data_IF_906452301520
#
_entry.id   IF_906452301520
#
_cell.length_a   1.000
_cell.length_b   1.000
_cell.length_c   1.000
_cell.angle_alpha   90.00
_cell.angle_beta   90.00
_cell.angle_gamma   90.00
#
_symmetry.space_group_name_H-M   'P 1'
#
loop_
_entity.id
_entity.type
_entity.pdbx_description
1 polymer ?
#
# COMPACT_ATOMS: atom_id res chain seq x y z
N UNK A 1 -22.39 -3.38 -14.27
CA UNK A 1 -21.17 -4.18 -13.45
C UNK A 1 -21.20 -3.92 -12.00
N UNK A 2 -20.00 -4.90 -11.45
CA UNK A 2 -20.24 -5.04 -9.89
C UNK A 2 -19.19 -3.91 -9.49
N UNK A 3 -18.93 -3.23 -8.89
CA UNK A 3 -17.93 -2.12 -8.22
C UNK A 3 -17.46 -3.41 -7.45
N UNK A 4 -15.95 -3.80 -8.03
CA UNK A 4 -15.07 -4.19 -7.07
C UNK A 4 -14.46 -3.40 -6.01
N UNK A 5 -14.48 -3.64 -4.49
CA UNK A 5 -13.82 -3.12 -3.61
C UNK A 5 -12.41 -4.25 -3.63
N UNK A 6 -12.03 -3.03 -4.27
CA UNK A 6 -10.19 -3.71 -4.48
C UNK A 6 -8.91 -3.93 -3.74
N UNK A 7 -9.40 -2.77 -2.70
CA UNK A 7 -7.86 -2.70 -1.84
C UNK A 7 -8.48 -1.74 -0.57
N UNK A 8 -8.40 -3.01 0.25
CA UNK A 8 -9.14 -2.77 1.85
C UNK A 8 -7.60 -3.27 2.67
N UNK A 9 -6.45 -3.04 2.56
CA UNK A 9 -5.29 -3.54 3.24
C UNK A 9 -5.61 -3.44 4.65
N UNK A 10 -6.22 -4.50 5.20
CA UNK A 10 -5.86 -4.66 6.91
C UNK A 10 -4.69 -5.72 7.22
N UNK A 11 -3.69 -5.19 7.59
CA UNK A 11 -2.33 -5.80 7.84
C UNK A 11 -2.73 -6.83 9.55
N UNK A 12 -2.85 -7.72 9.51
CA UNK A 12 -3.03 -8.62 10.71
C UNK A 12 -1.98 -9.53 11.33
N UNK A 13 -1.40 -9.64 11.83
CA UNK A 13 -0.47 -10.76 12.70
C UNK A 13 -0.52 -10.62 13.99
N UNK A 14 -0.31 -11.89 14.77
CA UNK A 14 -0.69 -12.12 15.80
C UNK A 14 0.33 -13.33 16.68
N UNK A 15 0.25 -13.47 18.29
CA UNK A 15 0.90 -14.68 18.96
C UNK A 15 2.47 -14.20 19.07
N UNK A 16 3.61 -13.94 19.96
CA UNK A 16 3.49 -13.64 21.76
C UNK A 16 4.52 -13.35 21.94
N UNK A 17 4.43 -12.92 23.19
CA UNK A 17 5.77 -12.69 24.13
C UNK A 17 6.48 -11.22 24.61
N UNK A 18 6.05 -11.06 25.71
CA UNK A 18 5.88 -9.63 26.48
C UNK A 18 7.82 -8.75 26.31
N UNK A 19 7.72 -7.45 25.45
CA UNK A 19 8.54 -6.71 26.55
C UNK A 19 8.32 -5.25 26.33
N UNK A 20 7.42 -4.63 27.03
CA UNK A 20 7.72 -3.35 27.98
C UNK A 20 8.27 -2.01 26.95
N UNK A 21 7.54 -1.65 26.27
CA UNK A 21 6.81 -0.05 26.33
C UNK A 21 7.86 0.77 25.79
N UNK A 22 9.09 0.93 25.98
CA UNK A 22 10.31 1.35 25.83
C UNK A 22 10.46 1.94 23.95
N UNK A 23 10.37 0.50 23.75
CA UNK A 23 10.62 -0.51 22.28
C UNK A 23 9.73 0.12 21.43
N UNK A 24 8.76 0.04 21.66
CA UNK A 24 7.42 0.91 21.18
C UNK A 24 7.18 2.12 20.44
N UNK A 25 7.71 3.09 20.79
CA UNK A 25 8.13 4.11 20.50
C UNK A 25 9.36 4.92 19.79
N UNK A 26 10.14 3.74 19.95
CA UNK A 26 11.54 3.65 19.04
C UNK A 26 10.65 3.15 17.46
N UNK A 27 10.09 1.90 17.81
CA UNK A 27 9.81 1.32 16.53
C UNK A 27 8.83 2.13 15.66
N UNK A 28 8.17 2.72 16.67
CA UNK A 28 6.86 4.00 15.95
C UNK A 28 8.01 4.72 15.12
N UNK A 29 8.94 5.51 16.00
CA UNK A 29 9.33 6.82 14.92
C UNK A 29 10.40 5.91 13.77
N UNK A 30 11.47 4.97 14.19
CA UNK A 30 11.48 4.52 12.66
C UNK A 30 11.08 3.98 11.81
N UNK A 31 9.54 3.25 12.28
CA UNK A 31 8.64 2.98 10.92
C UNK A 31 7.88 4.65 10.60
N UNK A 32 7.70 5.39 10.72
CA UNK A 32 6.70 6.65 10.58
C UNK A 32 7.75 7.30 9.37
N UNK A 33 8.75 7.66 9.00
CA UNK A 33 9.40 7.61 7.39
C UNK A 33 8.88 6.73 6.72
N UNK A 34 9.12 4.99 7.02
CA UNK A 34 8.64 4.32 5.77
C UNK A 34 6.69 4.48 5.62
N UNK A 35 6.28 4.91 6.13
CA UNK A 35 4.52 4.81 6.21
C UNK A 35 4.50 6.14 5.40
N UNK A 36 5.31 7.34 5.59
CA UNK A 36 5.56 8.60 5.04
C UNK A 36 5.82 8.03 3.38
N UNK A 37 7.18 7.63 3.20
CA UNK A 37 7.36 7.07 1.92
C UNK A 37 6.41 6.22 1.30
N UNK A 38 5.70 5.91 1.74
CA UNK A 38 4.44 4.62 1.17
C UNK A 38 3.40 5.91 0.67
N UNK A 39 2.82 7.24 1.56
CA UNK A 39 2.09 7.73 0.90
C UNK A 39 2.61 8.69 -0.07
N UNK A 40 3.55 9.02 -0.19
CA UNK A 40 4.28 9.86 -1.25
C UNK A 40 4.47 8.86 -2.48
N UNK A 41 4.82 7.77 -2.43
CA UNK A 41 4.64 6.96 -3.82
C UNK A 41 3.64 6.87 -4.21
N UNK A 42 2.49 6.44 -3.46
CA UNK A 42 0.98 6.33 -4.12
C UNK A 42 0.73 7.94 -4.40
N UNK A 43 1.06 8.77 -3.79
CA UNK A 43 0.60 9.78 -4.29
C UNK A 43 1.12 10.30 -5.66
N UNK A 44 2.82 10.13 -5.71
CA UNK A 44 2.90 10.64 -7.11
C UNK A 44 2.64 9.12 -8.30
N UNK A 45 2.05 8.11 -7.96
CA UNK A 45 1.61 7.19 -8.85
C UNK A 45 0.17 7.44 -9.58
N UNK A 46 -0.36 7.91 -8.78
CA UNK A 46 -1.89 9.00 -8.65
C UNK A 46 -1.31 9.76 -9.36
N UNK A 47 -0.68 10.77 -9.06
CA UNK A 47 -0.85 11.59 -10.23
C UNK A 47 0.09 11.86 -11.82
N UNK A 48 0.55 10.66 -11.77
CA UNK A 48 0.57 10.11 -13.34
C UNK A 48 -0.04 9.53 -13.80
N UNK A 49 -1.15 8.81 -12.80
CA UNK A 49 -1.99 7.71 -13.35
C UNK A 49 -3.35 8.79 -13.83
N UNK A 50 -3.10 10.21 -13.75
CA UNK A 50 -4.43 11.25 -14.73
C UNK A 50 -3.63 11.66 -15.65
N UNK A 51 -2.30 11.74 -16.29
CA UNK A 51 -1.87 11.96 -17.72
C UNK A 51 -1.63 10.70 -18.35
N UNK A 52 -1.78 9.38 -17.84
CA UNK A 52 -1.74 8.38 -18.64
C UNK A 52 -2.22 8.36 -20.59
N UNK A 53 -1.25 8.02 -21.01
CA UNK A 53 -1.74 8.30 -22.50
C UNK A 53 -1.89 6.70 -23.51
N UNK A 54 -1.51 5.89 -22.59
CA UNK A 54 -1.68 4.28 -22.96
C UNK A 54 -1.58 3.46 -21.98
N UNK A 55 -2.23 2.28 -22.19
CA UNK A 55 -2.30 1.32 -20.87
C UNK A 55 -0.88 0.73 -20.49
N UNK A 56 0.18 1.01 -21.44
CA UNK A 56 1.36 -0.02 -20.98
C UNK A 56 2.04 1.38 -20.41
N UNK A 57 1.63 2.41 -20.28
CA UNK A 57 1.98 3.08 -19.21
C UNK A 57 1.98 3.12 -17.78
N UNK A 58 -0.10 3.20 -17.94
CA UNK A 58 -0.12 2.72 -16.85
C UNK A 58 0.13 1.49 -15.85
N UNK A 59 0.16 0.09 -16.55
CA UNK A 59 1.13 -1.02 -15.90
C UNK A 59 2.05 -0.99 -15.69
N UNK A 60 3.13 -0.15 -16.30
CA UNK A 60 4.40 0.34 -15.94
C UNK A 60 3.97 1.23 -14.43
N UNK A 61 3.59 2.17 -14.42
CA UNK A 61 2.92 2.75 -13.16
C UNK A 61 3.03 2.23 -12.39
N UNK A 62 1.68 1.14 -12.40
CA UNK A 62 1.13 0.13 -11.44
C UNK A 62 2.18 -0.85 -10.78
N UNK A 63 3.36 -1.30 -11.69
CA UNK A 63 4.22 -2.32 -11.43
C UNK A 63 5.27 -1.75 -10.40
N UNK A 64 5.59 -0.15 -10.96
CA UNK A 64 6.50 0.20 -10.17
C UNK A 64 6.06 0.65 -8.92
N UNK A 65 5.12 1.44 -8.88
CA UNK A 65 3.80 1.53 -6.98
C UNK A 65 3.72 0.08 -6.55
N UNK A 66 3.68 -0.89 -7.18
CA UNK A 66 3.18 -1.98 -6.68
C UNK A 66 5.24 -2.53 -5.89
N UNK A 67 5.96 -2.62 -6.69
CA UNK A 67 7.57 -2.53 -6.44
C UNK A 67 8.17 -1.94 -4.88
N UNK A 68 7.77 -0.56 -5.32
CA UNK A 68 8.27 0.66 -4.29
C UNK A 68 7.39 0.41 -2.75
N UNK A 69 6.19 0.01 -2.65
CA UNK A 69 5.17 -0.43 -1.67
C UNK A 69 5.86 -1.53 -1.15
N UNK A 70 5.43 -2.35 -1.65
CA UNK A 70 6.29 -3.98 -1.44
C UNK A 70 7.90 -3.93 -0.67
N UNK A 71 8.41 -3.04 -1.16
CA UNK A 71 10.24 -3.20 -0.76
C UNK A 71 9.77 -2.45 0.91
N UNK A 72 8.89 -1.06 0.69
CA UNK A 72 8.33 -0.07 2.33
C UNK A 72 7.64 -1.10 3.21
N UNK A 73 6.79 -2.01 3.06
CA UNK A 73 6.57 -3.27 4.02
C UNK A 73 7.81 -4.25 4.20
N UNK A 74 8.34 -4.85 3.70
CA UNK A 74 9.61 -5.54 4.44
C UNK A 74 10.26 -4.67 5.00
N UNK A 75 10.82 -2.72 5.27
CA UNK A 75 11.16 -2.39 5.50
C UNK A 75 10.04 -2.20 6.88
N UNK A 76 9.11 -2.16 6.96
CA UNK A 76 8.82 -1.98 8.39
C UNK A 76 8.48 -3.37 9.12
N UNK A 77 8.38 -4.36 8.32
CA UNK A 77 8.46 -5.96 8.80
C UNK A 77 9.79 -5.99 9.49
N UNK A 78 11.06 -5.71 9.00
CA UNK A 78 12.65 -5.50 9.60
C UNK A 78 12.38 -4.98 11.05
N UNK A 79 11.87 -3.32 10.72
CA UNK A 79 11.57 -2.50 11.68
C UNK A 79 10.99 -3.88 13.04
N UNK A 80 10.04 -4.44 12.94
CA UNK A 80 9.28 -4.94 13.85
C UNK A 80 9.83 -6.01 14.48
N UNK A 81 10.64 -6.96 13.60
CA UNK A 81 11.53 -7.82 14.03
C UNK A 81 12.65 -7.16 14.80
N UNK A 82 13.29 -6.15 14.32
CA UNK A 82 14.58 -5.83 15.14
C UNK A 82 13.62 -5.50 16.42
N UNK A 83 12.46 -4.89 16.80
CA UNK A 83 11.89 -4.54 18.25
C UNK A 83 11.42 -5.76 18.49
N UNK A 84 11.21 -7.28 17.94
CA UNK A 84 11.04 -8.01 18.61
C UNK A 84 9.54 -7.62 19.12
N UNK A 85 8.62 -7.32 18.15
CA UNK A 85 7.12 -6.76 18.70
C UNK A 85 6.29 -7.57 18.95
N UNK A 86 5.36 -8.12 19.98
CA UNK A 86 4.06 -8.06 20.37
C UNK A 86 3.88 -8.37 18.94
N UNK A 87 2.65 -8.71 18.67
CA UNK A 87 1.51 -8.35 17.69
C UNK A 87 0.05 -7.73 18.82
N UNK A 88 0.11 -7.60 19.48
CA UNK A 88 -0.51 -6.82 20.68
C UNK A 88 0.26 -5.45 20.79
N UNK A 89 1.43 -5.46 20.72
CA UNK A 89 2.36 -3.97 20.69
C UNK A 89 2.42 -3.74 18.70
N UNK A 90 1.94 -4.43 18.02
CA UNK A 90 1.95 -4.28 16.46
C UNK A 90 0.49 -3.42 16.80
N UNK A 91 -0.52 -3.85 16.98
CA UNK A 91 -1.98 -3.12 17.57
C UNK A 91 -1.79 -1.78 17.63
N UNK A 92 -1.03 -1.59 18.92
CA UNK A 92 -0.98 -0.36 19.31
C UNK A 92 0.27 0.54 18.49
N UNK A 93 1.38 0.13 17.86
CA UNK A 93 2.31 0.58 17.00
C UNK A 93 1.37 1.01 15.93
N UNK A 94 0.16 0.33 15.13
CA UNK A 94 -0.84 0.92 14.83
C UNK A 94 -1.36 2.22 14.86
N UNK A 95 -2.06 1.96 15.82
CA UNK A 95 -2.77 3.12 17.16
C UNK A 95 -1.65 4.39 16.70
N UNK A 96 -0.58 4.08 17.21
CA UNK A 96 0.36 5.23 17.39
C UNK A 96 0.82 6.00 16.16
N UNK A 97 0.66 5.54 15.30
CA UNK A 97 1.16 5.56 13.92
C UNK A 97 -0.03 5.32 13.10
N UNK A 98 -1.63 5.77 13.96
CA UNK A 98 -2.89 5.75 13.11
C UNK A 98 -3.04 6.96 12.18
N UNK A 99 -2.36 8.01 12.31
CA UNK A 99 -2.27 9.11 11.35
C UNK A 99 -1.41 8.96 9.94
N UNK A 100 -0.49 8.09 9.99
CA UNK A 100 0.39 8.35 8.89
C UNK A 100 -0.72 7.19 8.17
N UNK A 101 -1.28 6.14 8.56
CA UNK A 101 -1.74 5.13 8.01
C UNK A 101 -2.99 5.59 7.22
N UNK A 102 -3.73 6.68 8.03
CA UNK A 102 -4.79 7.63 7.28
C UNK A 102 -4.49 8.12 6.00
N UNK A 103 -3.26 8.65 6.67
CA UNK A 103 -2.92 9.38 5.06
C UNK A 103 -2.50 8.61 3.79
N UNK A 104 -1.95 7.53 4.19
CA UNK A 104 -1.48 6.30 3.31
C UNK A 104 -3.28 6.20 2.60
N UNK A 105 -4.36 6.06 3.51
CA UNK A 105 -5.33 5.16 3.05
C UNK A 105 -6.23 6.43 2.16
N UNK A 106 -6.36 7.76 2.64
CA UNK A 106 -6.71 8.64 1.90
C UNK A 106 -6.21 8.97 0.07
N UNK A 107 -4.92 8.40 0.12
CA UNK A 107 -4.39 8.40 -1.24
C UNK A 107 -4.79 7.18 -2.16
N UNK A 108 -4.37 6.35 -1.20
CA UNK A 108 -5.54 4.87 -2.17
C UNK A 108 -6.21 5.07 -2.42
N UNK A 109 -7.26 5.89 -1.81
CA UNK A 109 -8.54 5.73 -2.57
C UNK A 109 -8.61 6.66 -3.65
N UNK A 110 -7.77 7.68 -3.91
CA UNK A 110 -7.62 8.72 -5.17
C UNK A 110 -6.69 7.62 -6.13
N UNK A 111 -5.62 7.23 -5.38
CA UNK A 111 -4.85 6.06 -6.69
C UNK A 111 -5.96 5.05 -7.32
N UNK A 112 -6.34 4.55 -6.27
CA UNK A 112 -7.67 3.58 -6.86
C UNK A 112 -8.81 4.11 -7.65
N UNK A 113 -9.26 5.67 -7.60
CA UNK A 113 -10.35 6.65 -8.51
C UNK A 113 -9.52 6.16 -9.84
N UNK A 114 -8.46 6.96 -9.57
CA UNK A 114 -7.83 6.98 -11.26
C UNK A 114 -7.35 6.14 -11.66
N UNK A 115 -6.81 4.68 -11.12
CA UNK A 115 -7.02 3.14 -11.76
C UNK A 115 -8.39 3.19 -12.50
N UNK A 116 -9.40 3.62 -11.89
CA UNK A 116 -10.87 3.45 -12.11
C UNK A 116 -10.92 3.78 -13.44
N UNK A 117 -10.90 5.34 -13.40
CA UNK A 117 -11.09 5.96 -15.40
C UNK A 117 -10.27 5.35 -15.90
N UNK A 118 -9.06 4.82 -15.70
CA UNK A 118 -7.66 4.46 -17.30
C UNK A 118 -8.78 2.97 -17.58
N UNK A 119 -9.07 2.23 -16.51
CA UNK A 119 -9.92 0.94 -16.67
C UNK A 119 -10.70 1.01 -17.02
N UNK A 120 -11.61 2.27 -17.38
CA UNK A 120 -13.56 2.51 -17.45
C UNK A 120 -12.70 3.26 -19.22
N UNK A 121 -11.53 3.78 -19.48
CA UNK A 121 -11.47 4.22 -21.11
C UNK A 121 -11.01 3.20 -21.71
N UNK A 122 -10.35 2.04 -21.19
CA UNK A 122 -9.95 0.74 -22.08
C UNK A 122 -10.97 -0.54 -21.97
N UNK A 123 -12.08 -0.50 -21.38
CA UNK A 123 -12.82 -1.63 -20.90
C UNK A 123 -13.18 -2.14 -22.34
N UNK A 124 -13.50 -1.61 -23.51
CA UNK A 124 -13.41 -1.67 -24.60
C UNK A 124 -12.58 -2.98 -25.90
N UNK A 125 -11.30 -2.21 -24.88
CA UNK A 125 -10.02 -3.09 -25.42
C UNK A 125 -10.15 -4.23 -24.37
N UNK A 126 -9.91 -5.61 -24.73
CA UNK A 126 -9.32 -7.11 -23.94
C UNK A 126 -8.12 -7.15 -23.75
N UNK A 127 -7.22 -6.31 -24.45
CA UNK A 127 -5.84 -6.93 -24.32
C UNK A 127 -5.26 -5.74 -23.31
N UNK A 128 -5.78 -4.26 -24.09
CA UNK A 128 -5.50 -3.55 -22.37
C UNK A 128 -6.00 -3.61 -21.09
N UNK A 129 -7.29 -4.00 -20.71
CA UNK A 129 -7.82 -4.46 -19.87
C UNK A 129 -6.86 -5.90 -19.20
N UNK A 130 -6.58 -6.65 -19.61
CA UNK A 130 -5.70 -7.87 -19.15
C UNK A 130 -5.03 -7.61 -18.78
N UNK A 131 -3.91 -6.40 -19.60
CA UNK A 131 -2.73 -5.49 -18.93
C UNK A 131 -2.74 -4.64 -17.52
N UNK A 132 -4.10 -4.09 -17.39
CA UNK A 132 -4.18 -3.36 -16.43
C UNK A 132 -4.97 -4.15 -15.27
N UNK A 133 -5.25 -5.27 -15.59
CA UNK A 133 -6.02 -6.25 -14.31
C UNK A 133 -4.43 -7.40 -13.76
N UNK A 134 -3.42 -7.77 -14.80
CA UNK A 134 -2.11 -7.90 -14.36
C UNK A 134 -1.69 -7.22 -13.42
N UNK A 135 -1.41 -5.92 -13.67
CA UNK A 135 -0.92 -4.80 -13.01
C UNK A 135 -1.68 -4.21 -11.76
N UNK A 136 -2.59 -4.90 -11.32
CA UNK A 136 -3.80 -4.29 -10.49
C UNK A 136 -3.45 -5.74 -9.43
N UNK A 137 -3.29 -7.31 -9.59
CA UNK A 137 -3.09 -8.09 -9.33
C UNK A 137 -1.75 -7.73 -8.42
N UNK A 138 -0.98 -7.13 -8.61
CA UNK A 138 0.47 -6.81 -8.14
C UNK A 138 0.24 -5.70 -7.31
N UNK A 139 -0.80 -5.03 -7.24
CA UNK A 139 -0.48 -4.28 -6.13
C UNK A 139 -1.57 -4.65 -4.98
N UNK A 140 -2.27 -5.94 -5.53
CA UNK A 140 -3.59 -6.22 -4.61
C UNK A 140 -2.71 -7.32 -3.80
N UNK A 141 -2.03 -8.02 -4.33
CA UNK A 141 -1.12 -9.00 -3.14
C UNK A 141 -0.07 -8.49 -2.44
N UNK A 142 0.15 -7.12 -2.47
CA UNK A 142 0.86 -6.26 -1.01
C UNK A 142 0.03 -6.08 -0.06
N UNK A 143 -1.24 -6.22 -0.37
CA UNK A 143 -2.46 -5.80 0.60
C UNK A 143 -2.70 -7.28 0.79
N UNK A 144 -2.19 -8.62 0.83
CA UNK A 144 -2.51 -9.75 1.69
C UNK A 144 -0.89 -10.57 2.43
N UNK A 145 0.56 -9.61 1.86
CA UNK A 145 1.59 -9.49 3.00
C UNK A 145 1.67 -9.58 4.04
#
# INVERSE_FOLDING_TARGET
MKKTAILTCMIGIGIMFLSCGADLEKAADEIRPSIQRMAAVIENASQRMTNVQNADEASVIMKETAGNMKQIILEMKDTEKKYNLTPEESKKLVNLLRTNYNAVGKVLVTLNSNINMVLDKYKDDPKMAEKLMDALLSLREIGSM
#
